data_IF_400074311410
#
_entry.id   IF_400074311410
#
_cell.length_a   1.000
_cell.length_b   1.000
_cell.length_c   1.000
_cell.angle_alpha   90.00
_cell.angle_beta   90.00
_cell.angle_gamma   90.00
#
_symmetry.space_group_name_H-M   'P 1'
#
loop_
_entity.id
_entity.type
_entity.pdbx_description
1 polymer ?
#
# COMPACT_ATOMS: atom_id res chain seq x y z
N UNK A 1 52.15 -13.84 -54.91
CA UNK A 1 51.07 -15.29 -54.40
C UNK A 1 51.40 -16.25 -52.93
N UNK A 2 50.70 -15.37 -51.85
CA UNK A 2 49.43 -15.25 -52.10
C UNK A 2 48.90 -14.75 -50.78
N UNK A 3 48.00 -13.99 -50.58
CA UNK A 3 47.13 -13.64 -49.27
C UNK A 3 46.89 -14.05 -47.73
N UNK A 4 47.43 -12.86 -47.12
CA UNK A 4 46.63 -12.81 -45.72
C UNK A 4 45.40 -13.36 -45.26
N UNK A 5 44.66 -13.64 -44.56
CA UNK A 5 43.59 -13.00 -43.89
C UNK A 5 43.68 -12.55 -42.40
N UNK A 6 44.03 -11.37 -42.27
CA UNK A 6 43.76 -11.01 -41.40
C UNK A 6 42.17 -11.15 -40.20
N UNK A 7 42.50 -11.95 -39.35
CA UNK A 7 41.29 -12.33 -38.63
C UNK A 7 40.59 -11.04 -37.93
N UNK A 8 40.29 -9.94 -38.40
CA UNK A 8 39.70 -8.92 -37.79
C UNK A 8 38.70 -8.95 -36.71
N UNK A 9 38.98 -9.24 -35.65
CA UNK A 9 37.99 -9.01 -34.30
C UNK A 9 37.61 -7.74 -34.16
N UNK A 10 36.57 -7.57 -35.25
CA UNK A 10 35.25 -6.74 -35.04
C UNK A 10 33.81 -7.72 -34.72
N UNK A 11 33.53 -7.74 -33.40
CA UNK A 11 32.30 -8.36 -33.01
C UNK A 11 32.76 -8.55 -31.80
N UNK A 12 32.81 -7.08 -30.44
CA UNK A 12 32.85 -6.92 -29.02
C UNK A 12 32.31 -6.10 -28.56
N UNK A 13 31.03 -5.51 -29.31
CA UNK A 13 30.59 -4.41 -28.50
C UNK A 13 28.94 -4.37 -28.57
N UNK A 14 28.41 -5.34 -29.39
CA UNK A 14 26.94 -5.44 -29.25
C UNK A 14 25.87 -5.95 -28.07
N UNK A 15 26.83 -7.02 -27.51
CA UNK A 15 26.55 -7.70 -26.33
C UNK A 15 26.17 -6.96 -24.99
N UNK A 16 27.04 -6.23 -24.97
CA UNK A 16 26.87 -5.11 -23.56
C UNK A 16 25.72 -4.50 -23.67
N UNK A 17 25.15 -3.19 -24.57
CA UNK A 17 23.96 -2.92 -24.73
C UNK A 17 22.64 -3.56 -24.91
N UNK A 18 22.78 -4.80 -25.23
CA UNK A 18 21.48 -5.50 -24.96
C UNK A 18 21.76 -6.74 -23.68
N UNK A 19 22.72 -6.78 -23.43
CA UNK A 19 22.20 -7.17 -21.47
C UNK A 19 22.23 -5.67 -20.70
N UNK A 20 22.74 -4.69 -21.00
CA UNK A 20 22.29 -3.69 -20.37
C UNK A 20 20.72 -3.33 -20.15
N UNK A 21 20.29 -3.74 -21.68
CA UNK A 21 19.22 -3.16 -21.67
C UNK A 21 18.36 -4.38 -21.12
N UNK A 22 18.41 -5.72 -20.97
CA UNK A 22 18.20 -6.39 -20.52
C UNK A 22 18.32 -6.70 -18.65
N UNK A 23 18.95 -6.34 -18.26
CA UNK A 23 19.48 -5.60 -16.85
C UNK A 23 18.38 -4.96 -16.30
N UNK A 24 18.32 -3.60 -17.25
CA UNK A 24 17.50 -2.39 -16.65
C UNK A 24 15.64 -2.83 -16.99
N UNK A 25 15.18 -3.73 -17.55
CA UNK A 25 14.02 -4.89 -17.96
C UNK A 25 14.29 -5.18 -16.62
N UNK A 26 14.72 -5.82 -16.27
CA UNK A 26 14.83 -7.02 -15.21
C UNK A 26 14.99 -6.19 -13.61
N UNK A 27 15.40 -5.25 -13.38
CA UNK A 27 15.05 -4.23 -12.41
C UNK A 27 14.02 -3.58 -12.74
N UNK A 28 13.67 -3.10 -13.42
CA UNK A 28 12.62 -2.27 -13.53
C UNK A 28 10.95 -3.72 -13.09
N UNK A 29 11.20 -4.81 -14.09
CA UNK A 29 10.09 -5.45 -13.31
C UNK A 29 9.89 -5.95 -11.99
N UNK A 30 11.50 -6.54 -11.41
CA UNK A 30 11.62 -6.45 -10.19
C UNK A 30 11.14 -5.15 -9.12
N UNK A 31 11.07 -4.45 -9.52
CA UNK A 31 11.03 -2.74 -8.42
C UNK A 31 8.85 -2.79 -8.82
N UNK A 32 8.62 -3.27 -10.00
CA UNK A 32 7.11 -3.15 -10.43
C UNK A 32 6.77 -4.08 -9.21
N UNK A 33 7.16 -5.43 -9.29
CA UNK A 33 6.37 -6.48 -8.69
C UNK A 33 6.54 -6.04 -6.90
N UNK A 34 7.66 -5.72 -6.21
CA UNK A 34 7.91 -5.05 -4.96
C UNK A 34 6.87 -3.83 -5.02
N UNK A 35 6.98 -2.69 -5.37
CA UNK A 35 5.77 -1.69 -5.51
C UNK A 35 4.32 -2.45 -5.16
N UNK A 36 3.82 -3.60 -6.26
CA UNK A 36 2.25 -3.76 -6.29
C UNK A 36 2.31 -4.63 -4.98
N UNK A 37 3.49 -5.39 -4.63
CA UNK A 37 2.73 -6.24 -3.10
C UNK A 37 3.06 -5.46 -2.24
N UNK A 38 3.98 -4.70 -2.34
CA UNK A 38 3.81 -3.34 -1.07
C UNK A 38 2.20 -2.63 -1.09
N UNK A 39 1.86 -2.32 -2.22
CA UNK A 39 0.35 -1.79 -2.49
C UNK A 39 -0.38 -3.05 -1.93
N UNK A 40 -0.41 -3.77 -1.84
CA UNK A 40 -1.18 -4.56 -1.80
C UNK A 40 -1.36 -4.93 -0.24
N UNK A 41 -0.60 -5.01 0.04
CA UNK A 41 -0.18 -5.30 1.75
C UNK A 41 -0.98 -4.04 2.53
N UNK A 42 -0.57 -3.06 2.25
CA UNK A 42 -1.08 -1.76 2.58
C UNK A 42 -2.55 -1.78 2.57
N UNK A 43 -3.22 -2.04 1.37
CA UNK A 43 -4.46 -1.65 0.81
C UNK A 43 -4.97 -2.81 1.77
N UNK A 44 -4.37 -4.30 1.93
CA UNK A 44 -5.14 -5.07 3.06
C UNK A 44 -5.00 -4.66 4.01
N UNK A 45 -4.04 -3.89 5.10
CA UNK A 45 -4.18 -3.82 6.07
C UNK A 45 -4.93 -2.59 6.34
N UNK A 46 -5.78 -2.13 5.59
CA UNK A 46 -7.17 -1.56 5.46
C UNK A 46 -8.51 -1.91 6.03
N UNK A 47 -8.60 -3.03 6.34
CA UNK A 47 -9.41 -4.08 6.45
C UNK A 47 -8.97 -4.59 8.07
N UNK A 48 -9.73 -4.60 9.02
CA UNK A 48 -9.60 -5.02 10.48
C UNK A 48 -9.24 -6.31 10.75
N UNK A 49 -10.31 -7.46 9.88
CA UNK A 49 -10.12 -8.97 9.62
C UNK A 49 -8.61 -9.11 9.55
N UNK A 50 -7.99 -8.58 8.51
CA UNK A 50 -6.77 -8.64 8.01
C UNK A 50 -5.56 -8.67 9.32
N UNK A 51 -5.84 -7.59 9.64
CA UNK A 51 -4.56 -7.30 11.17
C UNK A 51 -5.22 -8.33 11.85
N UNK A 52 -6.49 -9.05 12.48
CA UNK A 52 -6.67 -9.98 13.24
C UNK A 52 -5.83 -11.50 12.86
N UNK A 53 -5.70 -11.86 11.37
CA UNK A 53 -5.50 -12.77 10.92
C UNK A 53 -3.91 -12.71 11.13
N UNK A 54 -3.41 -11.25 10.28
CA UNK A 54 -1.79 -11.17 10.89
C UNK A 54 -1.60 -11.37 12.64
N UNK A 55 -2.23 -10.81 13.48
CA UNK A 55 -2.01 -11.23 14.88
C UNK A 55 -2.25 -12.55 14.86
N UNK A 56 -3.09 -13.77 14.70
CA UNK A 56 -2.55 -15.20 15.13
C UNK A 56 -2.19 -15.72 14.56
N UNK A 57 -1.63 -15.27 12.87
CA UNK A 57 -0.45 -15.80 12.68
C UNK A 57 0.90 -15.89 12.95
N UNK A 58 0.87 -14.76 14.03
CA UNK A 58 1.99 -14.18 14.81
C UNK A 58 3.31 -13.17 14.16
N UNK A 59 2.48 -12.90 12.91
CA UNK A 59 3.19 -12.10 11.66
C UNK A 59 3.74 -10.76 12.98
N UNK A 60 2.81 -10.31 13.40
CA UNK A 60 2.77 -8.84 14.64
C UNK A 60 3.84 -8.95 15.85
N UNK A 61 4.76 -10.13 15.86
CA UNK A 61 5.13 -10.29 17.03
C UNK A 61 6.75 -10.67 16.11
N UNK A 62 7.30 -10.63 14.94
CA UNK A 62 8.24 -11.36 14.14
C UNK A 62 9.05 -9.80 14.26
N UNK A 63 10.42 -9.75 14.61
CA UNK A 63 11.17 -8.74 14.28
C UNK A 63 11.19 -8.27 12.74
N UNK A 64 10.99 -9.19 12.06
CA UNK A 64 11.56 -9.02 10.64
C UNK A 64 10.14 -8.25 9.79
N UNK A 65 9.04 -8.62 10.32
CA UNK A 65 7.69 -7.93 9.98
C UNK A 65 7.45 -6.77 10.30
N UNK A 66 8.24 -6.58 11.69
CA UNK A 66 8.03 -5.28 11.80
C UNK A 66 8.97 -4.17 11.10
N UNK A 67 10.27 -4.80 11.16
CA UNK A 67 10.85 -3.87 10.62
C UNK A 67 10.69 -3.44 8.84
N UNK A 68 9.70 -4.53 8.29
CA UNK A 68 8.82 -4.16 6.99
C UNK A 68 7.65 -3.39 7.15
N UNK A 69 6.85 -3.40 8.14
CA UNK A 69 5.79 -2.25 8.30
C UNK A 69 6.69 -0.51 8.45
N UNK A 70 7.46 -0.88 9.16
CA UNK A 70 8.62 0.64 9.56
C UNK A 70 8.91 1.10 7.82
N UNK A 71 9.68 0.17 6.86
CA UNK A 71 9.70 0.41 5.78
C UNK A 71 8.37 1.30 5.01
N UNK A 72 7.42 0.62 4.98
CA UNK A 72 6.16 0.60 4.71
C UNK A 72 5.59 2.58 5.15
N UNK A 73 5.66 2.19 6.17
CA UNK A 73 5.28 3.87 7.08
C UNK A 73 6.56 4.84 6.40
N UNK A 74 7.63 5.21 6.37
CA UNK A 74 8.76 5.85 6.04
C UNK A 74 8.43 6.27 4.51
N UNK A 75 8.16 5.31 3.40
CA UNK A 75 7.79 4.99 2.57
C UNK A 75 6.82 5.86 1.66
N UNK A 76 5.37 4.99 2.35
CA UNK A 76 4.44 5.48 1.66
C UNK A 76 3.38 6.71 2.08
N UNK A 77 3.71 7.57 3.26
CA UNK A 77 3.61 8.70 3.49
C UNK A 77 3.93 9.99 2.99
N UNK A 78 4.86 9.35 1.92
CA UNK A 78 5.63 10.47 1.04
C UNK A 78 4.58 10.74 0.17
N UNK A 79 3.96 11.97 -0.31
CA UNK A 79 3.02 12.64 -1.18
C UNK A 79 3.08 11.98 -2.87
N UNK A 80 4.55 11.55 -2.77
CA UNK A 80 4.44 10.59 -4.10
C UNK A 80 4.26 9.70 -4.27
N UNK A 81 3.88 8.66 -2.96
CA UNK A 81 3.18 7.13 -3.26
C UNK A 81 2.35 7.28 -2.86
N UNK A 82 1.44 8.05 -1.48
CA UNK A 82 0.28 8.36 -1.04
C UNK A 82 -0.78 8.56 -2.30
N UNK A 83 -0.53 8.97 -3.19
CA UNK A 83 -1.71 9.11 -4.43
C UNK A 83 -1.98 7.51 -4.99
N UNK A 84 -1.63 6.35 -4.77
CA UNK A 84 -1.75 4.97 -5.01
C UNK A 84 -2.01 4.79 -3.92
N UNK A 85 -3.04 5.08 -2.87
CA UNK A 85 -3.50 4.07 -1.81
C UNK A 85 -5.03 4.86 -2.10
N UNK A 86 -5.63 3.77 -2.55
CA UNK A 86 -7.73 4.09 -2.29
C UNK A 86 -7.87 4.03 -1.53
N UNK A 87 -7.61 3.63 0.23
CA UNK A 87 -8.16 3.20 0.80
C UNK A 87 -6.95 4.05 2.21
N UNK A 88 -7.67 5.23 2.53
CA UNK A 88 -6.66 6.12 3.42
C UNK A 88 -6.10 5.49 4.50
N UNK A 89 -7.59 4.68 5.48
CA UNK A 89 -7.83 3.89 6.25
C UNK A 89 -6.23 3.41 6.67
N UNK A 90 -5.90 2.85 5.57
CA UNK A 90 -4.74 1.80 5.36
C UNK A 90 -2.94 2.40 6.41
N UNK A 91 -3.11 3.61 6.02
CA UNK A 91 -2.16 4.98 6.89
C UNK A 91 -2.26 5.05 8.33
N UNK A 92 -3.79 4.80 8.83
CA UNK A 92 -3.56 4.94 10.18
C UNK A 92 -3.60 3.73 10.68
N UNK A 93 -3.63 2.15 10.23
CA UNK A 93 -3.68 1.29 10.71
C UNK A 93 -2.24 0.56 10.73
N UNK A 94 -1.42 1.54 9.87
CA UNK A 94 -0.12 1.29 9.73
C UNK A 94 0.58 2.38 10.71
N UNK A 95 0.22 3.12 11.04
CA UNK A 95 0.53 4.07 11.75
C UNK A 95 0.45 3.44 13.70
N UNK A 96 -0.73 2.89 13.76
CA UNK A 96 -1.49 2.23 14.80
C UNK A 96 -0.66 1.01 15.04
N UNK A 97 -0.18 -0.11 14.14
CA UNK A 97 0.80 -1.19 14.58
C UNK A 97 2.28 -0.47 14.89
N UNK A 98 2.51 0.90 14.67
CA UNK A 98 3.38 0.61 14.82
C UNK A 98 4.37 0.57 16.70
N UNK A 99 2.73 0.60 17.47
CA UNK A 99 2.90 1.11 18.73
C UNK A 99 2.50 -0.55 19.37
N UNK A 100 3.32 -1.57 19.96
CA UNK A 100 2.75 -2.96 20.66
C UNK A 100 2.24 -3.33 21.44
N UNK A 101 1.57 -2.00 22.21
CA UNK A 101 0.28 -2.39 22.81
C UNK A 101 -1.03 -2.40 21.55
N UNK A 102 -1.06 -1.78 20.66
CA UNK A 102 -2.16 -1.88 20.02
C UNK A 102 -1.91 -3.20 19.27
N UNK A 103 -0.43 -3.63 18.64
CA UNK A 103 -0.10 -5.17 18.48
C UNK A 103 -0.73 -6.30 18.92
N UNK A 104 -0.82 -5.98 20.27
CA UNK A 104 -1.09 -7.06 21.13
C UNK A 104 -2.82 -7.10 21.22
N UNK A 105 -3.57 -5.93 21.03
CA UNK A 105 -4.59 -5.69 21.48
C UNK A 105 -5.67 -6.25 20.45
N UNK A 106 -5.36 -6.35 18.91
CA UNK A 106 -5.57 -6.88 17.74
C UNK A 106 -5.68 -8.19 17.21
N UNK A 107 -5.97 -9.29 17.97
CA UNK A 107 -6.33 -10.66 18.05
C UNK A 107 -7.24 -10.83 18.16
N UNK A 108 -8.49 -10.35 18.64
CA UNK A 108 -9.40 -10.65 18.52
C UNK A 108 -10.76 -10.73 17.57
N UNK A 109 -11.73 -11.71 17.37
CA UNK A 109 -12.60 -11.13 16.28
C UNK A 109 -13.87 -10.16 16.95
N UNK A 110 -14.06 -10.18 18.22
CA UNK A 110 -14.61 -8.72 18.80
C UNK A 110 -13.88 -7.94 18.08
N UNK A 111 -12.68 -7.35 18.40
CA UNK A 111 -12.40 -6.38 17.94
C UNK A 111 -12.36 -5.77 16.41
N UNK A 112 -11.91 -6.84 15.51
CA UNK A 112 -12.55 -6.27 13.91
C UNK A 112 -13.71 -6.17 13.93
N UNK A 113 -14.74 -6.73 14.40
CA UNK A 113 -16.03 -6.41 14.33
C UNK A 113 -16.50 -5.42 14.68
N UNK A 114 -16.04 -4.80 16.00
CA UNK A 114 -16.30 -3.71 16.38
C UNK A 114 -15.75 -2.16 15.63
N UNK A 115 -14.33 -2.63 15.44
CA UNK A 115 -13.60 -1.75 14.33
C UNK A 115 -14.48 -1.33 13.08
N UNK A 116 -14.79 -2.38 12.44
CA UNK A 116 -15.28 -2.33 11.32
C UNK A 116 -16.99 -1.51 11.55
N UNK A 117 -17.46 -2.06 12.23
CA UNK A 117 -18.94 -0.65 12.62
C UNK A 117 -18.63 0.11 12.66
N UNK A 118 -17.74 1.00 13.54
CA UNK A 118 -17.39 2.07 13.70
C UNK A 118 -16.42 2.69 12.49
N UNK A 119 -16.17 2.24 11.49
CA UNK A 119 -15.61 2.88 10.28
C UNK A 119 -17.12 2.89 9.46
N UNK A 120 -17.94 1.89 9.36
CA UNK A 120 -18.99 2.00 8.86
C UNK A 120 -19.82 2.82 9.52
N UNK A 121 -20.47 3.16 10.67
CA UNK A 121 -21.09 4.34 11.59
C UNK A 121 -20.28 5.25 11.44
N UNK A 122 -19.18 5.74 10.78
CA UNK A 122 -19.10 7.20 10.06
C UNK A 122 -19.36 7.38 9.07
N UNK A 123 -19.82 6.22 8.30
CA UNK A 123 -20.10 6.95 6.89
C UNK A 123 -21.48 7.45 7.04
N UNK A 124 -22.51 6.21 8.10
CA UNK A 124 -24.00 6.57 8.36
C UNK A 124 -24.19 8.05 8.95
N UNK A 125 -23.22 8.74 10.26
CA UNK A 125 -23.30 9.54 10.28
C UNK A 125 -23.20 10.41 9.23
N UNK A 126 -22.10 10.32 8.26
CA UNK A 126 -21.96 11.64 7.33
C UNK A 126 -23.11 11.74 6.40
N UNK A 127 -23.85 10.81 5.95
CA UNK A 127 -24.67 10.55 4.97
C UNK A 127 -25.96 11.22 5.80
N UNK A 128 -26.52 10.99 7.40
CA UNK A 128 -27.82 11.69 8.00
C UNK A 128 -27.68 12.32 7.92
N UNK A 129 -25.84 13.65 8.10
CA UNK A 129 -25.74 14.97 8.61
C UNK A 129 -25.90 15.45 7.15
N UNK A 130 -25.77 15.07 6.23
CA UNK A 130 -25.90 15.44 4.54
C UNK A 130 -27.95 15.70 4.75
N UNK A 131 -28.57 15.00 4.75
CA UNK A 131 -29.48 14.43 4.42
C UNK A 131 -30.30 15.84 5.25
N UNK A 132 -30.07 15.88 6.36
CA UNK A 132 -30.81 17.00 7.11
C UNK A 132 -30.29 18.17 6.58
N UNK A 133 -29.32 18.62 6.22
CA UNK A 133 -28.66 19.96 5.91
C UNK A 133 -29.37 20.40 4.30
N UNK A 134 -30.14 19.46 3.82
CA UNK A 134 -30.66 19.42 2.03
C UNK A 134 -32.36 20.12 2.67
N UNK A 135 -32.57 19.16 3.91
CA UNK A 135 -33.85 19.40 4.35
C UNK A 135 -34.37 20.85 4.97
N UNK A 136 -33.52 21.45 5.55
CA UNK A 136 -32.84 22.99 5.81
C UNK A 136 -32.78 23.84 5.01
N UNK A 137 -32.35 23.70 4.08
CA UNK A 137 -32.00 24.46 2.62
C UNK A 137 -33.44 24.78 1.98
N UNK A 138 -34.01 23.78 1.55
CA UNK A 138 -35.46 23.67 0.97
C UNK A 138 -36.37 24.43 1.79
N UNK A 139 -36.25 24.75 3.13
CA UNK A 139 -37.17 25.54 4.06
C UNK A 139 -37.29 26.69 3.94
N UNK A 140 -35.66 27.64 3.07
CA UNK A 140 -35.23 28.81 3.69
C UNK A 140 -35.58 29.67 2.23
N UNK A 141 -35.95 29.03 1.44
CA UNK A 141 -36.33 29.55 -0.72
C UNK A 141 -37.48 29.99 -0.47
N UNK A 142 -38.70 29.91 0.17
CA UNK A 142 -39.67 30.41 -0.12
C UNK A 142 -40.29 31.55 0.47
N UNK A 143 -40.06 33.21 -0.46
CA UNK A 143 -40.59 33.80 -0.05
C UNK A 143 -41.51 34.14 -0.47
N UNK A 144 -42.54 34.92 0.27
CA UNK A 144 -44.15 35.17 0.37
C UNK A 144 -44.17 36.21 -0.64
#
# INVERSE_FOLDING_TARGET
>A
MSNTPVLEASSSQSGGAQERSLAEQYHRAVNQHRFTSDLETLSALASPHYLVHLSQSGHLADPTFIRYLQHLHTTWRKPEYARFLRYPNALYFLDALQHPEFRAAVGTEAWARDTAARVEGHWEHWLSSNSTLDSTKAKQERPT
#
